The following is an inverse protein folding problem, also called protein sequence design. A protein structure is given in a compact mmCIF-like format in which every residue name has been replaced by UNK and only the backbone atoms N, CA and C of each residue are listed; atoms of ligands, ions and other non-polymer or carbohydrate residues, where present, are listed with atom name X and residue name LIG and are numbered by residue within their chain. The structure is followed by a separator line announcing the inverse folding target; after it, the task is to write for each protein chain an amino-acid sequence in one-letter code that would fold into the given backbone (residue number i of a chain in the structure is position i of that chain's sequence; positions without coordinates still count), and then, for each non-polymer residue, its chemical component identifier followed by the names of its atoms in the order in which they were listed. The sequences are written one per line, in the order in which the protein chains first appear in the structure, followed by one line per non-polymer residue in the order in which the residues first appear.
data_IF_204426677106
#
_entry.id   IF_204426677106
#
_cell.length_a   1.000
_cell.length_b   1.000
_cell.length_c   1.000
_cell.angle_alpha   90.00
_cell.angle_beta   90.00
_cell.angle_gamma   90.00
#
_symmetry.space_group_name_H-M   'P 1'
#
loop_
_entity.id
_entity.type
_entity.pdbx_description
1 polymer ?
#
# COMPACT_ATOMS: atom_id res chain seq x y z
N UNK A 1 70.48 6.05 63.21
CA UNK A 1 71.48 6.89 62.60
C UNK A 1 70.80 8.14 61.19
N UNK A 2 70.67 9.09 61.23
CA UNK A 2 70.27 9.86 60.26
C UNK A 2 69.69 9.62 59.16
N UNK A 3 68.16 10.11 58.47
CA UNK A 3 68.11 10.96 57.29
C UNK A 3 68.48 10.72 55.91
N UNK A 4 67.25 10.68 55.06
CA UNK A 4 66.17 11.36 54.30
C UNK A 4 65.36 11.20 53.87
N UNK A 5 64.46 12.25 53.41
CA UNK A 5 63.24 11.80 52.30
C UNK A 5 64.26 12.83 50.91
N UNK A 6 63.73 12.26 49.55
CA UNK A 6 63.16 12.36 48.52
C UNK A 6 62.31 11.92 47.62
N UNK A 7 61.51 12.63 47.42
CA UNK A 7 60.37 12.66 46.73
C UNK A 7 60.67 12.51 45.34
N UNK A 8 60.07 11.42 44.15
CA UNK A 8 60.03 11.13 42.77
C UNK A 8 58.81 10.49 42.50
N UNK A 9 57.98 11.97 42.22
CA UNK A 9 56.94 11.52 41.11
C UNK A 9 57.20 10.83 39.72
N UNK A 10 56.30 9.89 39.75
CA UNK A 10 56.76 9.31 38.30
C UNK A 10 55.18 8.58 37.99
N UNK A 11 54.51 9.48 37.08
CA UNK A 11 53.53 9.65 36.36
C UNK A 11 52.87 8.34 35.94
N UNK A 12 51.38 8.03 36.73
CA UNK A 12 50.95 7.04 35.97
C UNK A 12 49.78 7.34 34.59
N UNK A 13 50.36 7.41 33.39
CA UNK A 13 49.71 7.47 31.91
C UNK A 13 48.95 5.89 31.91
N UNK A 14 47.47 6.14 32.43
CA UNK A 14 46.63 4.67 32.30
C UNK A 14 46.39 5.58 31.15
N UNK A 15 46.34 5.32 29.95
CA UNK A 15 45.61 5.66 28.20
C UNK A 15 44.01 4.96 28.58
N UNK A 16 43.14 5.85 29.03
CA UNK A 16 41.71 5.24 28.79
C UNK A 16 41.58 6.00 27.89
N UNK A 17 41.07 4.86 26.50
CA UNK A 17 40.64 5.20 25.34
C UNK A 17 39.14 4.82 25.88
N UNK A 18 38.16 6.12 25.86
CA UNK A 18 36.99 6.64 25.67
C UNK A 18 36.49 6.08 23.98
N UNK A 19 36.11 4.89 24.05
CA UNK A 19 35.44 4.69 22.57
C UNK A 19 34.25 5.55 23.00
N UNK A 20 33.99 6.44 21.97
CA UNK A 20 33.49 7.08 21.26
C UNK A 20 32.34 6.31 21.29
N UNK A 21 30.82 6.33 21.27
CA UNK A 21 29.76 6.07 20.64
C UNK A 21 29.81 5.92 19.36
N UNK A 22 29.42 5.22 18.42
CA UNK A 22 29.51 5.89 16.95
C UNK A 22 28.05 6.69 17.28
N UNK A 23 28.64 8.23 16.90
CA UNK A 23 27.30 9.07 16.19
C UNK A 23 26.47 8.85 15.80
N UNK A 24 24.69 8.75 15.80
CA UNK A 24 23.91 8.42 14.97
C UNK A 24 24.48 8.91 13.62
N UNK A 25 24.53 8.97 12.97
CA UNK A 25 24.53 9.33 11.56
C UNK A 25 23.46 10.71 11.11
N UNK A 26 24.23 11.33 10.68
CA UNK A 26 22.91 12.53 10.58
C UNK A 26 22.15 12.05 9.37
N UNK A 27 20.68 12.49 9.44
CA UNK A 27 19.61 12.42 8.49
C UNK A 27 20.01 12.73 7.05
N UNK A 28 20.09 11.47 6.15
CA UNK A 28 20.67 11.61 5.12
C UNK A 28 19.79 12.71 4.47
N UNK A 29 20.66 14.31 3.97
CA UNK A 29 19.37 15.14 3.48
C UNK A 29 18.60 14.59 2.06
N UNK A 30 17.57 14.86 1.99
CA UNK A 30 16.18 14.45 1.26
C UNK A 30 16.61 15.12 0.18
N UNK A 31 17.71 13.90 -1.06
CA UNK A 31 18.25 13.95 -2.20
C UNK A 31 16.06 14.92 -3.02
N UNK A 32 17.04 16.06 -3.91
CA UNK A 32 16.12 16.77 -4.82
C UNK A 32 15.39 16.23 -6.03
N UNK A 33 16.32 14.72 -5.92
CA UNK A 33 15.45 14.17 -6.84
C UNK A 33 14.54 12.56 -6.70
N UNK A 34 14.09 12.60 -5.81
CA UNK A 34 13.00 12.09 -4.99
C UNK A 34 11.49 12.75 -5.81
N UNK A 35 11.37 11.96 -7.08
CA UNK A 35 10.03 12.27 -7.72
C UNK A 35 9.04 10.88 -6.70
N UNK A 36 8.43 11.41 -5.88
CA UNK A 36 7.67 10.94 -5.08
C UNK A 36 8.17 9.79 -4.27
N UNK A 37 9.38 9.49 -3.94
CA UNK A 37 9.57 8.20 -2.81
C UNK A 37 8.92 8.78 -1.31
N UNK A 38 8.48 8.35 -1.45
CA UNK A 38 7.64 8.35 0.28
C UNK A 38 8.74 7.80 0.89
N UNK A 39 9.69 8.77 1.85
CA UNK A 39 10.63 8.50 2.50
C UNK A 39 10.32 7.46 4.22
N UNK A 40 11.17 7.00 5.05
CA UNK A 40 10.85 6.49 6.31
C UNK A 40 10.53 7.35 6.85
N UNK A 41 9.82 8.12 6.74
CA UNK A 41 9.23 9.14 7.59
C UNK A 41 7.75 9.75 7.50
N UNK A 42 7.56 9.06 6.14
CA UNK A 42 6.03 9.10 5.36
C UNK A 42 4.83 8.76 5.85
N UNK A 43 3.99 9.81 6.45
CA UNK A 43 2.83 9.63 6.94
C UNK A 43 1.88 9.17 6.32
N UNK A 44 0.58 8.96 7.17
CA UNK A 44 -0.87 8.98 6.33
C UNK A 44 -1.42 10.20 5.63
N UNK A 45 -1.49 10.33 4.33
CA UNK A 45 -1.98 12.16 3.71
C UNK A 45 -3.27 12.21 4.15
N UNK A 46 -3.64 12.93 5.36
CA UNK A 46 -4.75 12.68 5.99
C UNK A 46 -6.04 13.89 4.98
N UNK A 47 -5.78 14.41 3.83
CA UNK A 47 -6.58 15.23 2.90
C UNK A 47 -7.14 13.72 1.96
N UNK A 48 -6.91 12.49 2.20
CA UNK A 48 -7.32 11.82 1.03
C UNK A 48 -7.72 10.32 2.10
N UNK A 49 -8.74 10.42 2.96
CA UNK A 49 -8.77 9.38 3.51
C UNK A 49 -9.46 8.22 2.67
N UNK A 50 -9.13 7.23 3.46
CA UNK A 50 -9.68 5.87 3.24
C UNK A 50 -10.99 5.81 2.68
N UNK A 51 -11.21 4.90 1.63
CA UNK A 51 -12.96 5.23 1.34
C UNK A 51 -13.63 4.10 2.28
N UNK A 52 -13.18 3.46 2.78
CA UNK A 52 -13.63 2.50 4.25
C UNK A 52 -13.03 2.16 5.27
N UNK A 53 -13.28 3.13 6.41
CA UNK A 53 -12.63 3.15 7.56
C UNK A 53 -12.74 1.84 8.28
N UNK A 54 -13.67 1.04 7.90
CA UNK A 54 -13.67 -0.06 8.54
C UNK A 54 -12.44 -1.19 8.50
N UNK A 55 -11.98 -1.43 9.68
CA UNK A 55 -10.44 -1.90 9.78
C UNK A 55 -10.79 -3.83 10.05
N UNK A 56 -9.81 -4.34 9.90
CA UNK A 56 -9.93 -5.64 9.95
C UNK A 56 -10.42 -6.42 10.88
N UNK A 57 -9.95 -5.94 12.15
CA UNK A 57 -10.78 -6.39 13.39
C UNK A 57 -12.22 -6.14 13.05
N UNK A 58 -12.55 -5.14 13.29
CA UNK A 58 -14.20 -5.18 12.80
C UNK A 58 -14.61 -5.97 11.63
N UNK A 59 -14.02 -6.21 10.64
CA UNK A 59 -15.21 -7.10 9.82
C UNK A 59 -14.92 -8.60 10.28
N UNK A 60 -13.60 -8.91 10.77
CA UNK A 60 -13.60 -10.06 11.80
C UNK A 60 -14.63 -10.29 12.69
N UNK A 61 -14.59 -9.48 13.51
CA UNK A 61 -15.95 -9.44 14.64
C UNK A 61 -17.33 -9.15 13.59
N UNK A 62 -17.64 -8.40 13.24
CA UNK A 62 -18.66 -9.25 12.29
C UNK A 62 -19.25 -10.20 11.54
N UNK A 63 -18.00 -10.78 11.15
CA UNK A 63 -18.10 -11.99 10.12
C UNK A 63 -19.16 -11.61 9.21
N UNK A 64 -19.62 -10.44 8.74
CA UNK A 64 -19.67 -10.59 7.55
C UNK A 64 -18.67 -9.47 6.09
N UNK A 65 -18.76 -9.73 5.06
CA UNK A 65 -18.12 -8.87 3.90
C UNK A 65 -18.91 -7.77 4.11
N UNK A 66 -17.58 -6.38 3.92
CA UNK A 66 -17.67 -5.28 3.85
C UNK A 66 -18.26 -5.31 1.98
N UNK A 67 -19.44 -5.18 1.79
CA UNK A 67 -20.24 -4.92 0.33
C UNK A 67 -21.22 -3.47 0.10
N UNK A 68 -20.75 -2.75 -0.05
CA UNK A 68 -21.57 -1.30 -0.87
C UNK A 68 -22.12 -1.38 -2.02
N UNK A 69 -22.14 -1.86 -2.47
CA UNK A 69 -22.80 -1.89 -3.98
C UNK A 69 -23.76 -3.10 -3.76
N UNK A 70 -24.73 -3.67 -3.58
CA UNK A 70 -25.53 -4.81 -2.96
C UNK A 70 -26.49 -5.26 -4.06
N UNK A 71 -26.72 -4.07 -5.15
CA UNK A 71 -27.55 -3.93 -6.25
C UNK A 71 -26.87 -4.93 -7.39
N UNK A 72 -25.48 -4.49 -7.75
CA UNK A 72 -24.83 -4.97 -8.62
C UNK A 72 -24.20 -6.61 -8.42
N UNK A 73 -24.82 -7.19 -7.65
CA UNK A 73 -24.44 -8.81 -6.78
C UNK A 73 -25.69 -9.64 -7.35
N UNK A 74 -25.57 -10.36 -8.44
CA UNK A 74 -26.85 -10.87 -8.97
C UNK A 74 -26.81 -12.63 -8.32
N UNK A 75 -27.72 -13.39 -8.50
CA UNK A 75 -27.53 -15.09 -8.68
C UNK A 75 -26.41 -15.40 -9.47
N UNK A 76 -25.40 -16.10 -9.42
CA UNK A 76 -25.06 -16.55 -11.07
C UNK A 76 -24.16 -15.23 -11.69
N UNK A 77 -24.44 -13.96 -11.37
CA UNK A 77 -23.30 -13.06 -12.50
C UNK A 77 -22.98 -12.02 -11.77
N UNK A 78 -22.49 -10.96 -11.99
CA UNK A 78 -22.24 -9.38 -11.14
C UNK A 78 -22.16 -8.97 -12.57
N UNK A 79 -22.89 -7.44 -12.07
CA UNK A 79 -22.90 -6.41 -13.04
C UNK A 79 -22.27 -5.53 -12.92
N UNK A 80 -20.60 -5.63 -13.63
CA UNK A 80 -19.48 -5.51 -13.41
C UNK A 80 -19.68 -3.54 -13.83
N UNK A 81 -20.80 -3.46 -15.22
CA UNK A 81 -20.63 -2.21 -15.51
C UNK A 81 -21.80 -1.04 -14.94
N UNK A 82 -22.35 -1.56 -14.36
CA UNK A 82 -23.67 -1.27 -13.39
C UNK A 82 -24.90 -0.51 -14.10
N UNK A 83 -25.17 -1.28 -15.20
CA UNK A 83 -26.10 -0.91 -16.40
C UNK A 83 -27.31 -1.72 -15.83
N UNK A 84 -27.75 -2.79 -15.11
CA UNK A 84 -28.86 -3.52 -14.52
C UNK A 84 -29.24 -4.51 -15.75
N UNK A 85 -28.08 -4.83 -16.56
CA UNK A 85 -28.45 -5.58 -17.14
C UNK A 85 -27.15 -6.93 -17.27
N UNK A 86 -27.42 -7.73 -17.59
CA UNK A 86 -26.74 -9.44 -17.35
C UNK A 86 -26.07 -9.00 -19.18
N UNK A 87 -24.79 -8.88 -19.53
CA UNK A 87 -23.80 -8.75 -20.34
C UNK A 87 -23.42 -10.00 -20.74
N UNK A 88 -23.04 -10.32 -22.09
CA UNK A 88 -22.76 -11.06 -22.93
C UNK A 88 -21.32 -11.14 -22.00
N UNK A 89 -20.55 -10.28 -21.44
CA UNK A 89 -18.86 -10.61 -20.64
C UNK A 89 -19.21 -10.82 -19.26
N UNK A 90 -20.34 -10.71 -18.96
CA UNK A 90 -20.89 -11.23 -17.12
C UNK A 90 -21.28 -12.63 -17.15
N UNK A 91 -22.11 -13.14 -18.90
CA UNK A 91 -22.20 -14.55 -18.71
C UNK A 91 -21.00 -15.42 -18.80
N UNK A 92 -20.78 -16.43 -18.11
CA UNK A 92 -20.07 -17.83 -18.06
C UNK A 92 -19.87 -18.52 -19.18
N UNK A 93 -21.75 -18.72 -19.77
CA UNK A 93 -22.05 -19.70 -20.71
C UNK A 93 -21.76 -19.01 -22.03
N UNK A 94 -21.30 -17.55 -22.01
CA UNK A 94 -21.03 -17.28 -23.72
C UNK A 94 -19.98 -17.47 -23.65
N UNK A 95 -19.84 -17.82 -25.32
CA UNK A 95 -18.18 -18.44 -25.31
C UNK A 95 -17.10 -16.87 -25.38
N UNK A 96 -15.90 -17.87 -25.28
CA UNK A 96 -14.68 -16.51 -24.48
C UNK A 96 -14.48 -15.29 -25.65
N UNK A 97 -14.83 -15.67 -26.95
CA UNK A 97 -14.55 -14.53 -27.57
C UNK A 97 -15.50 -13.59 -27.99
N UNK A 98 -16.88 -14.25 -28.12
CA UNK A 98 -17.75 -13.47 -27.95
C UNK A 98 -17.81 -12.12 -26.35
N UNK A 99 -17.27 -12.57 -25.38
CA UNK A 99 -16.79 -12.13 -24.22
C UNK A 99 -15.81 -10.95 -24.04
N UNK A 100 -14.87 -11.57 -24.59
CA UNK A 100 -13.94 -10.54 -25.22
C UNK A 100 -14.79 -8.88 -25.79
N UNK A 101 -15.42 -9.50 -26.52
CA UNK A 101 -15.24 -8.92 -28.13
C UNK A 101 -16.55 -7.63 -27.18
N UNK A 102 -17.66 -8.19 -26.86
CA UNK A 102 -18.33 -7.34 -25.92
C UNK A 102 -17.82 -6.67 -24.61
N UNK A 103 -16.82 -7.17 -23.99
CA UNK A 103 -16.23 -6.20 -22.45
C UNK A 103 -15.39 -5.45 -23.55
N UNK A 104 -14.24 -5.84 -24.63
CA UNK A 104 -13.72 -4.51 -25.34
C UNK A 104 -14.67 -3.51 -26.12
N UNK A 105 -15.68 -4.13 -26.56
CA UNK A 105 -16.61 -2.94 -27.46
C UNK A 105 -17.20 -1.70 -26.09
N UNK A 106 -17.38 -2.58 -24.77
CA UNK A 106 -17.91 -1.30 -24.20
C UNK A 106 -17.11 -0.52 -23.60
N UNK A 107 -16.28 -1.02 -23.42
CA UNK A 107 -14.64 0.05 -22.67
C UNK A 107 -14.26 1.29 -23.73
N UNK A 108 -14.11 2.95 -23.29
CA UNK A 108 -13.92 3.66 -23.34
C UNK A 108 -12.03 3.55 -23.76
N UNK A 109 -11.22 4.84 -24.36
CA UNK A 109 -10.11 4.70 -24.61
C UNK A 109 -9.48 4.81 -23.16
N UNK A 110 -9.67 5.38 -22.54
CA UNK A 110 -9.12 5.32 -21.08
C UNK A 110 -8.97 4.77 -19.61
N UNK A 111 -10.18 3.84 -20.06
CA UNK A 111 -10.19 2.37 -19.53
C UNK A 111 -9.40 1.43 -20.59
N UNK A 112 -9.43 1.28 -21.46
CA UNK A 112 -8.15 0.34 -22.57
C UNK A 112 -6.92 0.91 -21.82
N UNK A 113 -6.65 2.00 -22.06
CA UNK A 113 -5.31 2.26 -21.55
C UNK A 113 -5.36 1.82 -20.25
N UNK A 114 -5.52 1.81 -18.83
CA UNK A 114 -5.36 1.76 -17.60
C UNK A 114 -5.24 0.09 -18.00
N UNK A 115 -5.74 -0.45 -18.72
CA UNK A 115 -5.67 -2.49 -18.72
C UNK A 115 -3.87 -2.53 -18.37
N UNK A 116 -3.63 -1.99 -19.48
CA UNK A 116 -1.52 -1.74 -19.84
C UNK A 116 -0.98 -1.26 -18.53
N UNK A 117 -1.22 -0.65 -17.44
CA UNK A 117 -0.57 -0.24 -16.35
C UNK A 117 -1.03 -1.18 -15.04
N UNK A 118 -0.10 -1.08 -14.29
CA UNK A 118 0.13 -1.46 -13.16
C UNK A 118 0.63 -0.69 -12.23
N UNK A 119 -0.41 -0.93 -10.85
CA UNK A 119 -0.80 -0.23 -9.72
C UNK A 119 0.32 -0.56 -9.23
N UNK A 120 1.22 0.48 -9.07
CA UNK A 120 2.85 0.09 -7.93
C UNK A 120 2.25 0.90 -6.43
N UNK A 121 2.16 0.07 -5.73
CA UNK A 121 1.36 0.70 -3.93
C UNK A 121 2.22 1.83 -3.92
N UNK A 122 2.11 1.76 -2.15
CA UNK A 122 2.70 2.41 -1.19
C UNK A 122 3.51 3.03 -0.85
N UNK A 123 4.42 4.40 -0.96
CA UNK A 123 5.95 4.48 -1.18
C UNK A 123 6.55 3.78 -1.95
N UNK A 124 5.82 3.64 -3.39
CA UNK A 124 6.55 3.88 -4.73
C UNK A 124 6.05 4.72 -6.00
N UNK A 125 4.85 4.50 -5.92
CA UNK A 125 3.68 5.50 -6.94
C UNK A 125 2.69 5.86 -6.32
N UNK A 126 1.95 5.44 -5.75
CA UNK A 126 0.71 5.87 -5.03
C UNK A 126 0.65 6.45 -3.68
N UNK A 127 0.31 7.29 -3.52
CA UNK A 127 0.23 7.81 -1.62
C UNK A 127 -0.64 7.13 -0.86
N UNK A 128 -1.40 5.86 -1.44
CA UNK A 128 -2.31 5.11 -0.39
C UNK A 128 -1.99 3.72 -0.29
N UNK A 129 -1.96 3.51 0.79
CA UNK A 129 -1.39 1.57 1.00
C UNK A 129 -2.91 0.77 0.51
N UNK A 130 -4.15 1.38 0.86
CA UNK A 130 -5.49 1.24 0.61
C UNK A 130 -6.26 2.37 -0.56
N UNK A 131 -7.75 1.53 -0.92
CA UNK A 131 -8.28 2.45 -1.83
C UNK A 131 -9.00 4.00 -1.01
N UNK A 132 -8.68 4.92 -1.67
CA UNK A 132 -8.68 6.49 -0.50
C UNK A 132 -9.86 6.87 -1.78
N UNK A 133 -10.51 8.12 -0.85
CA UNK A 133 -11.90 8.71 -1.59
C UNK A 133 -10.88 9.59 -2.77
N UNK A 134 -9.25 9.55 -2.99
CA UNK A 134 -9.30 10.15 -4.03
C UNK A 134 -8.86 9.26 -5.40
N UNK A 135 -9.06 8.20 -5.20
CA UNK A 135 -8.97 7.21 -6.36
C UNK A 135 -10.09 7.09 -7.29
N UNK A 136 -11.34 7.66 -6.17
CA UNK A 136 -12.40 8.30 -7.75
C UNK A 136 -12.48 9.88 -8.68
N UNK A 137 -11.31 9.89 -8.48
CA UNK A 137 -11.03 11.39 -9.46
C UNK A 137 -9.46 10.51 -9.90
N UNK A 138 -8.60 10.28 -9.94
CA UNK A 138 -7.39 9.47 -10.14
C UNK A 138 -7.19 8.34 -11.37
N UNK A 139 -6.57 7.84 -11.75
CA UNK A 139 -6.55 6.61 -12.21
C UNK A 139 -7.15 5.42 -12.37
N UNK A 140 -7.33 5.14 -10.60
CA UNK A 140 -7.96 3.96 -10.57
C UNK A 140 -9.53 4.14 -10.98
N UNK A 141 -10.24 5.29 -11.19
CA UNK A 141 -11.51 5.51 -11.14
C UNK A 141 -11.79 4.41 -12.52
N UNK A 142 -11.13 4.81 -13.59
CA UNK A 142 -10.75 3.77 -14.76
C UNK A 142 -10.06 2.31 -15.10
N UNK A 143 -10.59 1.68 -13.90
CA UNK A 143 -9.94 0.22 -13.45
C UNK A 143 -8.35 -0.05 -13.99
N UNK A 144 -7.78 -0.83 -13.51
CA UNK A 144 -6.46 -1.47 -13.75
C UNK A 144 -6.73 -2.84 -13.99
N UNK A 145 -5.57 -3.33 -15.27
CA UNK A 145 -5.31 -4.19 -15.52
C UNK A 145 -4.26 -4.78 -14.26
N UNK A 146 -3.17 -4.32 -13.81
CA UNK A 146 -2.73 -5.08 -13.24
C UNK A 146 -2.30 -4.84 -11.50
N UNK A 147 -2.81 -5.35 -10.51
CA UNK A 147 -2.92 -5.23 -9.23
C UNK A 147 -1.71 -5.31 -7.92
N UNK A 148 -0.98 -6.81 -8.84
CA UNK A 148 -0.68 -7.31 -8.02
C UNK A 148 1.26 -6.80 -6.70
N UNK A 149 1.22 -5.17 -7.46
CA UNK A 149 2.37 -4.40 -7.26
C UNK A 149 1.60 -3.90 -5.44
N UNK A 150 0.72 -3.71 -5.18
CA UNK A 150 0.17 -2.71 -4.13
C UNK A 150 0.68 -2.90 -2.97
N UNK A 151 0.45 -3.86 -2.78
CA UNK A 151 1.07 -4.31 -1.55
C UNK A 151 2.27 -5.52 -1.24
N UNK A 152 3.16 -5.47 -1.88
CA UNK A 152 4.47 -6.36 -2.05
C UNK A 152 5.10 -6.39 -1.08
N UNK A 153 5.34 -5.37 0.09
CA UNK A 153 5.92 -5.12 1.14
C UNK A 153 7.63 -4.45 0.70
N UNK A 154 7.75 -3.93 -0.54
CA UNK A 154 8.06 -2.59 -0.85
C UNK A 154 8.78 -1.62 0.03
N UNK A 155 9.75 -1.20 1.10
CA UNK A 155 10.25 -0.55 2.10
C UNK A 155 9.34 -0.73 2.96
N UNK A 156 9.23 -1.57 3.60
CA UNK A 156 7.71 -2.57 4.84
C UNK A 156 8.36 -2.91 5.60
N UNK A 157 10.10 -3.86 4.74
CA UNK A 157 10.82 -4.39 5.74
C UNK A 157 11.54 -3.89 6.91
N UNK A 158 12.10 -2.91 6.31
CA UNK A 158 13.12 -1.44 6.74
C UNK A 158 12.62 -1.00 7.63
N UNK A 159 11.05 -0.54 7.57
CA UNK A 159 10.65 0.88 8.34
C UNK A 159 9.31 0.10 9.20
N UNK A 160 9.25 -0.14 10.10
CA UNK A 160 7.76 -0.55 10.91
C UNK A 160 6.98 0.17 11.03
N UNK A 161 7.18 1.53 11.01
CA UNK A 161 6.29 2.77 10.90
C UNK A 161 5.70 3.28 9.79
N UNK A 162 6.19 2.49 8.89
CA UNK A 162 5.14 2.76 7.17
C UNK A 162 3.38 2.85 7.81
N UNK A 163 2.97 3.85 7.56
CA UNK A 163 1.44 3.21 7.55
C UNK A 163 1.32 1.96 6.41
N UNK A 164 0.27 1.13 7.00
CA UNK A 164 -0.08 -0.14 6.23
C UNK A 164 0.67 -1.19 6.39
N UNK A 165 1.88 -0.88 6.86
CA UNK A 165 2.23 -2.31 7.22
C UNK A 165 2.39 -3.61 7.85
N UNK A 166 1.39 -2.91 8.49
CA UNK A 166 0.63 -4.83 8.90
C UNK A 166 -0.18 -5.31 8.12
N UNK A 167 -0.44 -5.10 6.52
CA UNK A 167 -1.00 -5.87 5.77
C UNK A 167 -0.01 -6.24 4.66
N UNK A 168 1.36 -6.16 5.04
CA UNK A 168 2.38 -6.80 4.44
C UNK A 168 2.81 -8.00 5.36
N UNK A 169 3.27 -7.44 6.33
CA UNK A 169 3.74 -8.93 6.99
C UNK A 169 2.87 -9.32 8.09
N UNK A 170 1.19 -9.42 8.59
CA UNK A 170 0.38 -10.24 8.27
C UNK A 170 -0.26 -10.76 7.38
N UNK A 171 -0.11 -12.40 6.94
CA UNK A 171 -1.02 -12.85 5.53
C UNK A 171 -2.49 -12.66 5.91
N UNK A 172 -2.90 -12.59 7.24
CA UNK A 172 -4.57 -12.29 7.30
C UNK A 172 -4.98 -11.14 6.85
N UNK A 173 -4.17 -9.83 7.24
CA UNK A 173 -4.37 -8.76 6.95
C UNK A 173 -4.21 -8.65 5.78
N UNK A 174 -3.11 -9.00 5.11
CA UNK A 174 -2.78 -8.60 3.38
C UNK A 174 -4.27 -9.05 2.81
N UNK A 175 -4.33 -10.24 2.92
CA UNK A 175 -5.55 -11.24 1.96
C UNK A 175 -6.88 -10.09 2.55
N UNK A 176 -7.43 -9.28 3.80
CA UNK A 176 -8.36 -8.42 3.67
C UNK A 176 -8.37 -7.37 2.83
N UNK A 177 -7.04 -6.18 2.94
CA UNK A 177 -6.53 -5.63 2.37
C UNK A 177 -6.49 -5.55 0.83
N UNK A 178 -6.23 -6.83 -0.11
CA UNK A 178 -6.42 -7.50 -1.03
C UNK A 178 -7.92 -7.39 -1.51
N UNK A 179 -9.12 -7.86 -0.71
CA UNK A 179 -9.90 -7.86 -1.22
C UNK A 179 -10.83 -6.02 -0.67
N UNK A 180 -10.35 -5.33 -0.16
CA UNK A 180 -10.57 -4.18 -0.01
C UNK A 180 -10.27 -3.53 -1.15
N UNK A 181 -8.84 -3.42 -1.69
CA UNK A 181 -8.76 -3.12 -3.12
C UNK A 181 -9.68 -3.52 -4.73
N UNK A 182 -9.74 -4.80 -4.38
CA UNK A 182 -10.64 -5.70 -5.36
C UNK A 182 -12.02 -4.75 -5.07
N UNK A 183 -12.59 -4.84 -4.22
CA UNK A 183 -14.22 -4.43 -4.01
C UNK A 183 -14.01 -2.89 -4.49
N UNK A 184 -12.93 -2.38 -4.28
CA UNK A 184 -13.44 -0.55 -5.32
C UNK A 184 -12.98 -1.30 -6.70
N UNK A 185 -12.22 -2.00 -7.40
CA UNK A 185 -12.65 -2.16 -8.35
C UNK A 185 -13.98 -2.83 -9.38
N UNK A 186 -13.96 -3.88 -8.36
CA UNK A 186 -15.42 -4.20 -8.69
C UNK A 186 -16.99 -3.24 -8.34
N UNK A 187 -16.66 -2.59 -7.20
CA UNK A 187 -18.22 -2.03 -6.97
C UNK A 187 -18.07 -0.11 -7.52
N UNK A 188 -16.71 0.17 -7.69
CA UNK A 188 -16.70 1.50 -7.69
C UNK A 188 -16.04 2.13 -8.94
N UNK A 189 -15.47 0.80 -9.52
CA UNK A 189 -14.99 1.01 -10.90
C UNK A 189 -15.95 1.04 -12.26
N UNK A 190 -16.05 1.41 -13.38
CA UNK A 190 -16.98 1.03 -14.81
C UNK A 190 -16.48 -0.48 -15.45
#
# INVERSE_FOLDING_TARGET
MFRLFSSALMGVLVSSAFAADPTPAAPKPASADNAGRHDADSEFDKSRPLIHPVSYDECVAKGVPVITRREIYQDGWIDLNKNGKKDPYEDPAVPIEERITDLIGQMNVNEKTMQLVTLYGYNRVTPDYLPSTAWFKEQQKDGIGNIDEHLNGFNYYDNPRMPGNQFALDPRKLVWALNETRRFFIEDTR
#
